data_IF_727530500466
#
_entry.id   IF_727530500466
#
_cell.length_a   1.000
_cell.length_b   1.000
_cell.length_c   1.000
_cell.angle_alpha   90.00
_cell.angle_beta   90.00
_cell.angle_gamma   90.00
#
_symmetry.space_group_name_H-M   'P 1'
#
loop_
_entity.id
_entity.type
_entity.pdbx_description
1 polymer ?
#
# COMPACT_ATOMS: atom_id res chain seq x y z
N UNK A 1 25.16 5.52 -1.64
CA UNK A 1 24.10 4.82 -0.62
C UNK A 1 22.46 5.72 -1.70
N UNK A 2 21.60 4.62 -2.50
CA UNK A 2 20.53 5.20 -2.90
C UNK A 2 19.24 4.46 -1.60
N UNK A 3 18.18 4.95 -0.88
CA UNK A 3 17.23 4.41 -0.76
C UNK A 3 15.87 4.94 -1.13
N UNK A 4 14.99 4.46 -0.92
CA UNK A 4 13.56 4.22 -0.84
C UNK A 4 12.73 4.20 -0.40
N UNK A 5 11.73 5.36 0.17
CA UNK A 5 11.54 5.42 1.46
C UNK A 5 10.06 5.59 1.14
N UNK A 6 8.89 4.37 1.08
CA UNK A 6 7.69 4.62 1.46
C UNK A 6 6.86 4.37 2.57
N UNK A 7 5.68 4.93 2.58
CA UNK A 7 4.97 5.65 4.21
C UNK A 7 3.81 5.20 3.71
N UNK A 8 2.93 4.60 4.99
CA UNK A 8 1.72 4.01 4.84
C UNK A 8 0.60 5.18 4.99
N UNK A 9 -0.76 4.88 4.92
CA UNK A 9 -1.71 6.26 5.06
C UNK A 9 -1.43 6.59 6.56
N UNK A 10 -1.54 5.59 7.33
CA UNK A 10 -1.66 6.22 8.90
C UNK A 10 -0.65 6.95 9.29
N UNK A 11 0.64 6.88 8.35
CA UNK A 11 1.99 8.08 8.95
C UNK A 11 2.07 8.93 7.56
N UNK A 12 0.77 9.45 7.17
CA UNK A 12 0.63 9.93 6.44
C UNK A 12 -0.73 10.97 6.52
N UNK A 13 -1.43 10.49 8.03
CA UNK A 13 -2.78 10.89 7.78
C UNK A 13 -3.09 12.41 8.01
N UNK A 14 -2.19 13.27 8.72
CA UNK A 14 -2.42 14.72 8.79
C UNK A 14 -1.29 15.28 8.93
N UNK A 15 -1.08 16.88 9.06
CA UNK A 15 0.08 17.27 8.78
C UNK A 15 0.86 17.19 9.79
N UNK A 16 0.67 15.86 11.18
CA UNK A 16 1.60 16.35 12.12
C UNK A 16 2.62 14.82 11.75
N UNK A 17 2.30 13.93 11.27
CA UNK A 17 2.24 12.52 10.76
C UNK A 17 3.22 12.94 9.97
N UNK A 18 2.87 13.43 8.38
CA UNK A 18 3.70 14.06 7.71
C UNK A 18 4.82 14.55 7.90
N UNK A 19 4.96 15.75 9.31
CA UNK A 19 6.20 15.85 9.86
C UNK A 19 7.11 15.04 10.27
N UNK A 20 6.61 14.13 10.70
CA UNK A 20 7.48 13.49 11.06
C UNK A 20 8.09 12.17 10.15
N UNK A 21 7.31 11.99 9.27
CA UNK A 21 7.58 11.31 7.90
C UNK A 21 8.74 12.29 7.35
N UNK A 22 8.46 13.44 7.10
CA UNK A 22 9.88 14.54 6.94
C UNK A 22 10.70 14.87 7.25
N UNK A 23 11.32 14.41 9.02
CA UNK A 23 11.76 14.75 9.70
C UNK A 23 12.78 13.17 9.09
N UNK A 24 11.92 12.06 9.06
CA UNK A 24 13.24 10.83 8.79
C UNK A 24 13.45 11.32 7.36
N UNK A 25 12.77 11.23 6.10
CA UNK A 25 13.56 11.51 5.02
C UNK A 25 14.75 12.74 4.95
N UNK A 26 14.73 13.71 5.84
CA UNK A 26 15.70 14.52 5.90
C UNK A 26 16.61 14.24 7.07
N UNK A 27 16.42 13.33 7.64
CA UNK A 27 17.84 12.92 8.76
C UNK A 27 19.13 12.06 7.85
N UNK A 28 18.76 11.78 6.32
CA UNK A 28 19.63 11.18 6.51
C UNK A 28 19.31 11.03 4.64
N UNK A 29 20.68 11.50 3.81
CA UNK A 29 20.71 12.06 2.53
C UNK A 29 20.77 10.99 1.54
N UNK A 30 20.58 9.59 1.61
CA UNK A 30 20.57 8.64 1.16
C UNK A 30 18.77 7.89 0.94
N UNK A 31 18.12 9.13 1.46
CA UNK A 31 16.79 8.25 1.03
C UNK A 31 16.39 9.58 0.16
N UNK A 32 16.27 9.46 -0.66
CA UNK A 32 15.86 9.91 -2.12
C UNK A 32 15.30 9.82 -2.59
N UNK A 33 14.28 8.70 -2.60
CA UNK A 33 12.96 8.69 -3.56
C UNK A 33 11.75 8.26 -2.73
N UNK A 34 10.95 8.83 -2.75
CA UNK A 34 9.75 9.27 -1.91
C UNK A 34 8.59 8.78 -2.18
N UNK A 35 7.43 7.10 -1.45
CA UNK A 35 6.86 7.07 -2.46
C UNK A 35 5.45 6.64 -1.15
N UNK A 36 4.56 7.92 -1.26
CA UNK A 36 3.85 7.97 -0.34
C UNK A 36 2.18 7.63 -0.93
N UNK A 37 1.86 6.98 0.06
CA UNK A 37 -0.11 6.72 0.00
C UNK A 37 -0.46 7.84 0.21
N UNK A 38 -1.88 8.12 -0.02
CA UNK A 38 -3.48 8.62 -0.02
C UNK A 38 -3.21 8.74 1.81
N UNK A 39 -3.71 9.71 2.28
CA UNK A 39 -3.80 10.16 3.80
C UNK A 39 -5.02 8.85 4.87
N UNK A 40 -4.20 8.23 5.49
CA UNK A 40 -5.22 7.12 6.04
C UNK A 40 -6.20 8.12 7.17
N UNK A 41 -6.32 7.07 8.07
CA UNK A 41 -7.52 7.67 9.31
C UNK A 41 -6.38 8.67 10.15
N UNK A 42 -7.03 9.63 10.75
CA UNK A 42 -6.71 10.31 11.93
C UNK A 42 -6.72 9.70 12.91
N UNK A 43 -7.94 9.03 13.54
CA UNK A 43 -8.47 8.26 14.85
C UNK A 43 -9.24 7.43 14.13
N UNK A 44 -9.57 6.19 15.50
CA UNK A 44 -10.52 5.18 14.81
C UNK A 44 -11.63 5.20 13.67
N UNK A 45 -11.93 5.95 14.20
CA UNK A 45 -13.42 6.33 13.58
C UNK A 45 -13.67 7.11 12.23
N UNK A 46 -12.54 7.51 12.06
CA UNK A 46 -12.30 8.37 10.64
C UNK A 46 -12.08 7.42 9.58
N UNK A 47 -12.24 8.18 8.74
CA UNK A 47 -12.79 7.48 7.01
C UNK A 47 -11.13 8.19 6.41
N UNK A 48 -10.47 7.22 5.29
CA UNK A 48 -9.74 6.82 4.72
C UNK A 48 -9.94 7.93 3.82
N UNK A 49 -8.80 8.80 2.67
CA UNK A 49 -9.05 9.87 1.90
C UNK A 49 -9.24 9.01 0.42
N UNK A 50 -9.08 7.61 0.57
CA UNK A 50 -9.67 6.37 -0.71
C UNK A 50 -10.86 6.64 -0.44
N UNK A 51 -11.36 6.03 0.39
CA UNK A 51 -12.59 6.02 0.86
C UNK A 51 -13.57 6.89 0.83
N UNK A 52 -13.23 8.19 0.55
CA UNK A 52 -13.93 9.47 0.48
C UNK A 52 -13.86 9.30 -0.72
N UNK A 53 -12.79 9.38 -1.52
CA UNK A 53 -12.61 9.39 -2.80
C UNK A 53 -13.69 8.10 -4.05
N UNK A 54 -13.66 7.18 -3.26
CA UNK A 54 -14.98 5.86 -3.45
C UNK A 54 -16.16 6.62 -3.37
N UNK A 55 -16.37 6.90 -2.30
CA UNK A 55 -18.05 7.44 -2.31
C UNK A 55 -17.84 8.45 -2.66
N UNK A 56 -17.35 9.38 -3.21
CA UNK A 56 -17.66 11.17 -3.59
C UNK A 56 -17.70 10.32 -5.32
N UNK A 57 -17.10 9.42 -5.82
CA UNK A 57 -17.06 9.05 -7.32
C UNK A 57 -18.51 8.22 -7.40
N UNK A 58 -18.88 7.41 -6.59
CA UNK A 58 -19.90 6.55 -6.32
C UNK A 58 -21.12 7.75 -6.80
N UNK A 59 -21.19 8.61 -5.77
CA UNK A 59 -22.38 9.53 -5.84
C UNK A 59 -22.31 10.05 -7.66
N UNK A 60 -21.63 10.88 -7.55
CA UNK A 60 -21.32 11.11 -8.92
C UNK A 60 -22.06 10.48 -10.25
N UNK A 61 -21.23 8.67 -10.28
CA UNK A 61 -22.06 8.03 -11.27
C UNK A 61 -23.37 7.48 -10.88
N UNK A 62 -23.91 7.41 -9.83
CA UNK A 62 -25.35 7.67 -9.33
C UNK A 62 -26.27 8.71 -9.63
N UNK A 63 -25.35 9.93 -10.58
CA UNK A 63 -26.31 11.42 -10.66
C UNK A 63 -26.65 12.14 -9.42
N UNK A 64 -25.89 11.79 -8.19
CA UNK A 64 -26.18 12.19 -7.14
C UNK A 64 -25.13 13.74 -7.26
N UNK A 65 -25.75 14.57 -6.12
CA UNK A 65 -24.76 15.69 -5.69
C UNK A 65 -23.69 15.03 -4.98
N UNK A 66 -22.56 15.09 -5.23
CA UNK A 66 -21.02 15.21 -5.28
C UNK A 66 -19.96 15.79 -4.85
N UNK A 67 -20.76 17.14 -5.14
CA UNK A 67 -19.64 18.08 -5.36
C UNK A 67 -19.28 18.70 -3.55
N UNK A 68 -20.09 18.44 -2.46
CA UNK A 68 -20.31 18.89 -0.71
C UNK A 68 -18.96 17.19 -0.48
N UNK A 69 -19.29 16.29 -0.87
CA UNK A 69 -18.17 15.53 -0.49
C UNK A 69 -17.18 15.75 -1.24
N UNK A 70 -17.04 15.89 -2.13
CA UNK A 70 -15.37 16.54 -3.04
C UNK A 70 -14.77 17.49 -2.36
N UNK A 71 -15.59 18.85 -1.44
CA UNK A 71 -15.21 19.87 -0.68
C UNK A 71 -14.79 19.39 0.48
N UNK A 72 -15.44 18.37 1.10
CA UNK A 72 -14.57 17.47 2.29
C UNK A 72 -13.44 17.13 2.09
N UNK A 73 -12.79 16.71 1.19
CA UNK A 73 -11.98 16.34 0.82
C UNK A 73 -10.95 17.15 0.40
N UNK A 74 -11.69 18.05 -0.17
CA UNK A 74 -10.55 19.50 -0.59
C UNK A 74 -9.76 20.16 0.57
N UNK A 75 -10.73 20.08 1.70
CA UNK A 75 -10.72 20.45 3.03
C UNK A 75 -9.78 20.25 4.28
N UNK A 76 -9.91 18.72 3.76
CA UNK A 76 -9.00 18.06 4.34
C UNK A 76 -7.62 18.33 3.70
N UNK A 77 -6.75 18.25 2.66
CA UNK A 77 -5.79 18.56 2.07
C UNK A 77 -5.53 20.07 2.79
N UNK A 78 -6.20 20.73 2.47
CA UNK A 78 -6.00 22.58 3.10
C UNK A 78 -5.55 22.34 4.23
N UNK A 79 -6.24 21.45 5.78
CA UNK A 79 -5.79 21.60 6.93
C UNK A 79 -4.37 20.84 6.87
N UNK A 80 -4.12 20.25 6.01
CA UNK A 80 -2.41 19.58 5.71
C UNK A 80 -1.94 20.41 5.82
N UNK A 81 -1.90 21.23 3.94
CA UNK A 81 -1.21 22.82 3.45
C UNK A 81 -1.02 23.03 4.56
N UNK A 82 -1.93 23.69 5.23
CA UNK A 82 -2.21 24.65 6.09
C UNK A 82 -1.34 24.39 7.33
N UNK A 83 -1.57 23.26 7.87
CA UNK A 83 -0.52 22.83 8.92
C UNK A 83 0.64 22.33 8.90
N UNK A 84 1.37 22.09 7.36
CA UNK A 84 2.59 21.87 7.05
C UNK A 84 3.09 23.72 7.11
N UNK A 85 2.50 24.47 6.96
CA UNK A 85 3.21 25.97 6.54
C UNK A 85 3.55 26.07 5.31
N UNK A 86 2.86 25.16 4.26
CA UNK A 86 3.27 25.42 2.72
C UNK A 86 2.76 26.25 2.06
N UNK A 87 3.69 26.82 1.12
CA UNK A 87 2.58 27.60 -0.02
C UNK A 87 2.38 26.50 -1.22
N UNK A 88 1.04 26.22 -0.90
CA UNK A 88 0.67 25.63 -2.17
C UNK A 88 -1.15 25.21 -2.55
N UNK A 89 -1.74 25.74 -3.67
CA UNK A 89 -2.96 25.50 -4.03
C UNK A 89 -2.77 23.98 -4.66
N UNK A 90 -3.83 23.19 -4.36
CA UNK A 90 -4.64 22.34 -5.10
C UNK A 90 -6.24 22.13 -5.74
N UNK A 91 -6.31 23.65 -6.13
CA UNK A 91 -7.62 24.10 -6.53
C UNK A 91 -7.45 23.38 -7.98
N UNK A 92 -6.73 24.09 -9.02
CA UNK A 92 -6.63 23.73 -10.66
C UNK A 92 -6.72 22.03 -10.37
N UNK A 93 -6.02 20.78 -9.23
CA UNK A 93 -6.61 19.79 -9.48
C UNK A 93 -7.54 18.97 -8.91
N UNK A 94 -8.44 19.71 -8.20
CA UNK A 94 -10.12 19.84 -7.64
C UNK A 94 -10.95 20.11 -8.48
N UNK A 95 -10.83 20.93 -9.11
CA UNK A 95 -11.16 21.27 -10.23
C UNK A 95 -11.22 20.59 -11.36
N UNK A 96 -10.12 19.47 -12.17
CA UNK A 96 -10.20 18.46 -12.93
C UNK A 96 -10.45 17.33 -12.12
N UNK A 97 -10.75 16.69 -11.17
CA UNK A 97 -11.34 15.76 -10.85
C UNK A 97 -12.76 15.95 -10.82
N UNK A 98 -13.31 17.05 -10.44
CA UNK A 98 -14.56 17.58 -10.30
C UNK A 98 -14.90 17.25 -12.17
N UNK A 99 -14.63 17.95 -12.44
CA UNK A 99 -14.54 17.60 -13.65
C UNK A 99 -14.63 16.02 -14.58
N UNK A 100 -13.91 15.33 -14.31
CA UNK A 100 -13.45 14.07 -14.22
C UNK A 100 -14.70 13.09 -13.81
N UNK A 101 -14.76 13.49 -12.61
CA UNK A 101 -15.65 12.67 -11.94
C UNK A 101 -17.47 12.85 -12.82
N UNK A 102 -17.69 13.89 -12.99
CA UNK A 102 -18.64 14.31 -14.04
C UNK A 102 -19.05 13.73 -15.40
N UNK A 103 -17.69 13.56 -15.80
CA UNK A 103 -17.30 12.87 -16.92
C UNK A 103 -17.70 10.81 -16.78
N UNK A 104 -17.26 10.80 -15.54
CA UNK A 104 -17.38 9.29 -15.29
C UNK A 104 -16.32 8.18 -15.50
N UNK A 105 -15.28 9.32 -16.14
CA UNK A 105 -14.00 8.65 -16.28
C UNK A 105 -13.60 7.47 -15.70
N UNK A 106 -13.86 7.15 -14.54
CA UNK A 106 -13.19 5.76 -13.98
C UNK A 106 -13.40 5.77 -12.77
N UNK A 107 -13.41 4.25 -11.82
CA UNK A 107 -13.12 3.93 -10.19
C UNK A 107 -11.35 3.99 -10.51
N UNK A 108 -10.56 3.58 -10.93
CA UNK A 108 -9.19 3.73 -10.90
C UNK A 108 -8.92 4.82 -10.59
N UNK A 109 -9.24 6.05 -11.66
CA UNK A 109 -8.70 7.54 -11.83
C UNK A 109 -9.40 8.12 -10.28
N UNK A 110 -10.70 7.73 -9.67
CA UNK A 110 -11.25 8.23 -8.42
C UNK A 110 -9.91 7.67 -7.53
N UNK A 111 -9.75 6.54 -7.37
CA UNK A 111 -8.80 5.63 -6.19
C UNK A 111 -7.61 6.49 -6.56
N UNK A 112 -6.94 6.83 -7.35
CA UNK A 112 -5.18 7.08 -7.74
C UNK A 112 -5.56 8.92 -7.08
N UNK A 113 -6.21 9.45 -7.09
CA UNK A 113 -6.22 11.19 -7.15
C UNK A 113 -5.86 11.20 -5.69
N UNK A 114 -5.82 10.21 -4.53
CA UNK A 114 -5.43 10.25 -3.15
C UNK A 114 -4.15 10.21 -3.03
N UNK A 115 -3.55 9.64 -3.78
CA UNK A 115 -1.63 9.32 -4.07
C UNK A 115 -1.38 10.40 -4.74
N UNK A 116 -2.15 10.64 -5.38
CA UNK A 116 -1.45 12.09 -6.48
C UNK A 116 -1.42 13.45 -5.52
N UNK A 117 -2.64 13.55 -4.87
CA UNK A 117 -2.77 14.81 -4.00
C UNK A 117 -1.82 14.86 -3.05
N UNK A 118 -1.28 13.59 -1.95
CA UNK A 118 -0.43 13.94 -1.48
C UNK A 118 0.75 13.72 -1.62
N UNK A 119 0.86 12.75 -2.70
CA UNK A 119 2.01 13.18 -3.45
C UNK A 119 2.73 14.96 -3.99
N UNK A 120 1.72 15.49 -4.12
CA UNK A 120 2.16 17.14 -4.46
C UNK A 120 2.20 17.43 -3.13
N UNK A 121 1.26 17.31 -2.37
CA UNK A 121 1.85 18.30 -0.48
C UNK A 121 3.17 18.02 -0.27
N UNK A 122 3.85 16.57 -0.08
CA UNK A 122 5.04 15.81 0.28
C UNK A 122 5.91 16.46 -0.24
N UNK A 123 5.64 16.70 -2.18
CA UNK A 123 6.62 17.31 -2.59
C UNK A 123 7.39 18.65 -2.46
N UNK A 124 6.28 19.49 -2.31
CA UNK A 124 6.14 20.47 -1.96
C UNK A 124 7.01 20.68 -0.52
N UNK A 125 5.96 20.06 0.52
CA UNK A 125 6.69 20.13 1.76
C UNK A 125 8.59 20.00 2.19
N UNK A 126 8.99 18.67 1.29
CA UNK A 126 10.17 18.68 1.36
C UNK A 126 11.35 19.01 0.06
N UNK A 127 10.42 19.67 -0.81
CA UNK A 127 11.42 20.30 -1.82
C UNK A 127 12.04 19.58 -2.87
N UNK A 128 11.40 18.59 -3.03
CA UNK A 128 11.28 17.20 -4.04
C UNK A 128 10.75 17.25 -5.24
N UNK A 129 11.51 16.82 -6.61
CA UNK A 129 10.47 17.14 -7.55
C UNK A 129 9.77 15.87 -7.66
N UNK A 130 8.21 16.77 -8.16
CA UNK A 130 6.87 15.82 -7.75
C UNK A 130 7.17 14.88 -9.42
N UNK A 131 7.09 13.72 -9.59
CA UNK A 131 6.86 12.55 -10.62
C UNK A 131 5.19 11.97 -10.61
N UNK A 132 4.50 12.55 -11.31
CA UNK A 132 3.29 11.61 -11.61
C UNK A 132 3.66 9.80 -12.21
N UNK A 133 2.96 9.47 -11.22
CA UNK A 133 2.93 7.62 -11.72
C UNK A 133 2.20 7.44 -12.69
N UNK A 134 1.87 7.66 -13.04
CA UNK A 134 1.29 7.78 -14.49
C UNK A 134 2.37 7.99 -15.83
N UNK A 135 3.31 9.11 -15.56
CA UNK A 135 3.84 9.00 -16.57
C UNK A 135 4.69 7.67 -16.82
N UNK A 136 5.45 7.19 -15.22
CA UNK A 136 6.38 6.70 -15.65
C UNK A 136 5.88 4.93 -14.99
N UNK A 137 5.01 4.45 -14.54
CA UNK A 137 4.55 3.32 -14.24
C UNK A 137 3.23 2.77 -15.39
N UNK A 138 3.44 1.93 -15.99
CA UNK A 138 2.94 1.24 -17.77
C UNK A 138 2.19 -0.04 -17.13
N UNK A 139 0.73 -0.31 -18.01
CA UNK A 139 0.39 -1.25 -17.93
C UNK A 139 0.03 -1.24 -19.32
N UNK A 140 -0.33 -2.39 -19.72
CA UNK A 140 -0.67 -3.00 -21.16
C UNK A 140 -2.13 -2.48 -21.19
N UNK A 141 -2.69 -2.62 -23.04
CA UNK A 141 -4.61 -2.69 -22.85
C UNK A 141 -5.35 -3.30 -22.14
N UNK A 142 -4.84 -4.50 -21.43
CA UNK A 142 -5.94 -5.00 -20.70
C UNK A 142 -5.52 -4.74 -18.85
N UNK A 143 -4.59 -4.12 -18.83
CA UNK A 143 -4.63 -3.28 -17.32
C UNK A 143 -3.37 -4.24 -16.87
N UNK A 144 -2.81 -5.73 -17.01
CA UNK A 144 -1.52 -5.80 -17.01
C UNK A 144 -0.42 -5.14 -16.84
N UNK A 145 0.18 -5.28 -15.46
CA UNK A 145 1.48 -4.65 -15.49
C UNK A 145 2.80 -4.99 -16.25
N UNK A 146 3.42 -3.77 -16.66
CA UNK A 146 4.43 -3.60 -17.89
C UNK A 146 5.91 -4.08 -16.91
N UNK A 147 5.99 -5.10 -16.61
CA UNK A 147 7.38 -4.51 -15.24
C UNK A 147 8.96 -4.10 -16.07
N UNK A 148 8.87 -4.79 -17.06
CA UNK A 148 10.84 -4.19 -17.52
C UNK A 148 10.56 -3.05 -18.40
N UNK A 149 9.34 -2.45 -18.70
CA UNK A 149 9.48 -1.23 -19.71
C UNK A 149 8.88 -0.33 -18.30
N UNK A 150 8.44 -0.41 -17.19
CA UNK A 150 8.12 0.47 -16.42
C UNK A 150 9.96 0.86 -15.80
N UNK A 151 10.56 -0.42 -15.57
CA UNK A 151 11.93 -0.29 -15.15
C UNK A 151 12.68 0.47 -15.85
N UNK A 152 12.22 0.27 -17.19
CA UNK A 152 12.95 1.31 -18.36
C UNK A 152 13.10 2.54 -18.12
N UNK A 153 11.66 3.42 -17.99
CA UNK A 153 10.85 4.51 -18.23
C UNK A 153 11.59 4.97 -17.01
N UNK A 154 11.26 4.27 -15.51
CA UNK A 154 12.17 5.02 -14.08
C UNK A 154 13.07 5.27 -14.20
N UNK A 155 14.39 4.10 -14.67
CA UNK A 155 15.77 4.25 -14.76
C UNK A 155 15.62 5.62 -15.27
N UNK A 156 15.70 5.28 -16.82
CA UNK A 156 15.96 7.03 -17.54
C UNK A 156 15.13 7.97 -16.60
N UNK A 157 14.18 8.32 -16.43
CA UNK A 157 13.41 9.38 -14.95
C UNK A 157 14.18 9.34 -14.44
N UNK A 158 14.64 8.63 -13.55
CA UNK A 158 15.22 9.00 -11.95
C UNK A 158 16.65 8.98 -12.13
N UNK A 159 17.13 8.99 -13.00
CA UNK A 159 18.50 8.77 -13.53
C UNK A 159 19.18 10.41 -13.62
N UNK A 160 18.05 11.11 -14.21
CA UNK A 160 18.45 13.17 -14.15
C UNK A 160 17.73 13.82 -13.35
N UNK A 161 17.05 13.05 -12.12
CA UNK A 161 16.84 13.11 -10.71
C UNK A 161 17.46 13.12 -9.30
N UNK A 162 18.00 14.06 -8.84
CA UNK A 162 18.15 13.74 -7.29
C UNK A 162 17.49 13.19 -6.81
N UNK A 163 16.06 13.74 -6.25
CA UNK A 163 15.29 13.20 -5.24
C UNK A 163 13.84 13.95 -5.69
N UNK A 164 13.14 12.78 -5.80
CA UNK A 164 11.67 12.80 -6.00
C UNK A 164 11.18 12.08 -5.49
N UNK A 165 9.18 12.78 -5.46
CA UNK A 165 8.40 11.89 -4.69
C UNK A 165 7.46 11.21 -5.69
N UNK A 166 6.71 9.97 -5.91
CA UNK A 166 6.24 9.30 -7.14
C UNK A 166 5.42 8.65 -5.95
N UNK A 167 3.95 9.36 -6.71
CA UNK A 167 2.88 8.58 -5.81
C UNK A 167 2.58 7.35 -6.13
N UNK A 168 2.34 6.32 -5.05
CA UNK A 168 1.58 5.27 -5.17
C UNK A 168 0.92 4.51 -5.47
N UNK A 169 0.41 3.30 -5.28
CA UNK A 169 -0.37 2.48 -5.62
C UNK A 169 -1.33 2.86 -7.50
N UNK A 170 -0.44 3.47 -8.30
CA UNK A 170 -1.41 3.36 -9.48
C UNK A 170 -0.13 3.88 -11.01
N UNK A 171 -0.51 3.70 -12.09
CA UNK A 171 -0.04 3.81 -13.35
C UNK A 171 -0.52 4.39 -14.12
N UNK A 172 -0.48 4.02 -15.77
CA UNK A 172 -1.22 4.34 -16.71
C UNK A 172 -0.99 3.33 -17.95
N UNK A 173 -2.36 2.62 -18.55
CA UNK A 173 -2.34 2.22 -19.75
C UNK A 173 -1.82 3.44 -21.32
N UNK A 174 -1.56 2.45 -22.31
CA UNK A 174 -1.33 3.67 -23.30
C UNK A 174 -2.33 4.87 -24.08
N UNK A 175 -3.22 4.34 -23.44
CA UNK A 175 -4.27 5.70 -23.57
C UNK A 175 -4.26 6.55 -22.93
N UNK A 176 -3.72 6.19 -21.91
CA UNK A 176 -3.45 7.51 -20.65
C UNK A 176 -4.61 7.12 -19.62
N UNK A 177 -5.31 6.24 -19.42
CA UNK A 177 -6.35 5.46 -18.68
C UNK A 177 -5.81 5.69 -17.64
N UNK A 178 -5.81 5.57 -16.32
CA UNK A 178 -5.64 5.52 -14.89
C UNK A 178 -5.53 3.81 -14.59
N UNK A 179 -4.77 3.21 -14.36
CA UNK A 179 -4.62 1.54 -13.99
C UNK A 179 -4.30 1.56 -12.08
N UNK A 180 -4.68 1.03 -11.47
CA UNK A 180 -4.74 1.28 -10.18
C UNK A 180 -3.89 -0.92 -9.58
N UNK A 181 -2.90 -1.07 -9.35
CA UNK A 181 -2.96 -1.77 -8.60
C UNK A 181 -3.55 -2.84 -7.47
N UNK A 182 -4.17 -4.08 -8.03
CA UNK A 182 -5.08 -4.95 -7.36
C UNK A 182 -4.59 -4.80 -6.25
N UNK A 183 -3.92 -5.29 -5.66
CA UNK A 183 -3.08 -5.41 -4.06
C UNK A 183 -1.87 -5.02 -3.81
N UNK A 184 -1.47 -4.57 -2.71
CA UNK A 184 -0.77 -4.11 -1.95
C UNK A 184 0.09 -2.64 -2.57
N UNK A 185 -0.82 -2.06 -3.09
CA UNK A 185 -0.62 -0.90 -3.68
C UNK A 185 0.71 0.09 -3.34
N UNK A 186 0.67 0.74 -2.78
CA UNK A 186 1.85 1.74 -2.90
C UNK A 186 3.23 0.94 -2.23
N UNK A 187 3.03 -0.40 -1.88
CA UNK A 187 3.99 -1.32 -1.11
C UNK A 187 4.59 -1.43 -2.40
N UNK A 188 3.61 -2.21 -3.74
CA UNK A 188 4.44 -2.49 -5.37
C UNK A 188 4.87 -1.33 -5.57
N UNK A 189 4.54 -0.21 -5.58
CA UNK A 189 5.20 0.89 -5.93
C UNK A 189 6.31 1.48 -5.57
N UNK A 190 6.86 1.51 -3.99
CA UNK A 190 8.03 1.48 -3.66
C UNK A 190 9.02 0.60 -4.07
N UNK A 191 8.59 -0.58 -3.87
CA UNK A 191 8.97 -2.25 -4.21
C UNK A 191 9.94 -1.95 -6.23
N UNK A 192 8.97 -1.11 -6.85
CA UNK A 192 9.39 -1.41 -8.46
C UNK A 192 10.44 0.40 -8.25
N UNK A 193 10.28 1.24 -7.87
CA UNK A 193 10.98 2.47 -7.72
C UNK A 193 12.41 1.91 -7.53
N UNK A 194 12.39 1.07 -5.76
CA UNK A 194 13.82 0.42 -5.61
C UNK A 194 14.85 -0.35 -6.58
N UNK A 195 13.59 -1.10 -6.92
CA UNK A 195 14.00 -1.81 -8.49
C UNK A 195 14.96 -1.04 -9.24
N UNK A 196 14.13 0.02 -10.18
CA UNK A 196 14.87 1.22 -11.14
C UNK A 196 15.70 1.57 -10.96
N UNK A 197 15.95 2.31 -9.78
CA UNK A 197 16.86 3.13 -8.83
C UNK A 197 18.30 2.00 -8.34
N UNK A 198 18.32 0.75 -8.46
CA UNK A 198 18.98 -0.56 -8.28
C UNK A 198 19.36 0.22 -6.71
N UNK A 199 18.65 0.63 -5.72
CA UNK A 199 18.38 1.17 -4.52
C UNK A 199 19.25 -0.08 -3.11
N UNK A 200 20.23 0.47 -2.67
CA UNK A 200 20.90 -0.12 -1.91
C UNK A 200 20.23 -0.71 -0.51
N UNK A 201 18.55 0.16 -0.42
CA UNK A 201 17.49 -0.43 0.62
C UNK A 201 16.39 0.04 0.49
N UNK A 202 15.35 -0.70 -0.05
CA UNK A 202 13.84 -0.13 0.60
C UNK A 202 13.52 -0.49 1.66
N UNK A 203 12.94 1.01 2.25
CA UNK A 203 12.45 1.36 3.76
C UNK A 203 10.70 1.26 3.59
N UNK A 204 10.06 0.74 4.36
CA UNK A 204 8.44 0.37 4.47
C UNK A 204 8.38 1.40 5.64
N UNK A 205 7.92 2.53 6.09
CA UNK A 205 7.81 2.85 6.99
C UNK A 205 6.02 2.96 7.13
N UNK A 206 5.78 2.56 8.26
CA UNK A 206 4.33 1.69 8.61
C UNK A 206 3.97 2.49 10.25
N UNK A 207 3.07 1.88 10.91
CA UNK A 207 2.36 2.35 12.30
C UNK A 207 3.30 1.16 12.95
N UNK A 208 3.89 -0.12 12.76
CA UNK A 208 4.37 -1.32 13.63
C UNK A 208 5.66 -1.08 13.57
N UNK A 209 6.51 -1.70 14.32
CA UNK A 209 7.69 -1.73 14.56
C UNK A 209 8.58 -3.14 13.90
N UNK A 210 7.88 -3.43 12.54
CA UNK A 210 8.40 -5.07 11.73
C UNK A 210 7.68 -5.80 12.34
N UNK A 211 8.46 -7.23 12.46
CA UNK A 211 7.39 -8.19 12.78
C UNK A 211 7.65 -8.60 14.20
N UNK A 212 6.59 -9.65 14.76
CA UNK A 212 6.62 -9.55 15.77
C UNK A 212 6.99 -11.13 15.74
N UNK A 213 7.47 -12.25 16.84
CA UNK A 213 7.79 -13.43 16.83
C UNK A 213 6.21 -14.10 16.90
N UNK A 214 4.99 -13.59 17.56
CA UNK A 214 3.71 -14.05 17.50
C UNK A 214 2.73 -12.78 17.54
N UNK A 215 1.64 -13.25 17.66
CA UNK A 215 0.64 -12.29 17.44
C UNK A 215 0.49 -11.45 19.12
N UNK A 216 0.58 -9.92 19.35
CA UNK A 216 0.26 -9.38 20.74
C UNK A 216 -0.69 -9.38 21.14
N UNK A 217 -2.18 -10.05 20.51
CA UNK A 217 -3.62 -10.00 20.96
C UNK A 217 -3.46 -11.24 21.80
N UNK A 218 -2.42 -12.37 21.35
CA UNK A 218 -2.57 -13.72 22.30
C UNK A 218 -1.27 -13.76 23.09
N UNK A 219 -0.17 -13.21 22.62
CA UNK A 219 1.14 -13.68 23.64
C UNK A 219 1.17 -12.18 24.22
N UNK A 220 1.49 -11.98 25.15
CA UNK A 220 1.75 -10.53 25.89
C UNK A 220 3.13 -10.39 25.59
N UNK A 221 3.28 -9.22 25.09
CA UNK A 221 4.90 -8.34 25.03
C UNK A 221 5.74 -9.58 24.18
N UNK A 222 5.51 -10.00 23.05
CA UNK A 222 5.87 -11.11 21.79
C UNK A 222 6.97 -9.97 21.30
N UNK A 223 8.72 -11.11 21.35
CA UNK A 223 9.94 -9.89 20.86
C UNK A 223 9.47 -9.79 19.15
N UNK A 224 10.31 -8.53 19.16
CA UNK A 224 10.95 -8.26 17.46
C UNK A 224 11.62 -9.20 16.80
N UNK A 225 11.21 -9.62 15.48
CA UNK A 225 12.07 -9.82 14.88
C UNK A 225 12.91 -8.63 13.98
N UNK A 226 14.25 -9.09 14.18
CA UNK A 226 15.14 -8.43 13.99
C UNK A 226 15.31 -8.35 12.76
N UNK A 227 15.78 -9.94 11.95
CA UNK A 227 15.50 -10.20 10.35
C UNK A 227 14.92 -11.37 9.95
N UNK A 228 14.86 -11.78 9.12
CA UNK A 228 14.14 -12.20 8.19
C UNK A 228 14.30 -12.94 6.89
N UNK A 229 14.18 -14.18 5.93
CA UNK A 229 14.24 -13.93 5.08
C UNK A 229 12.91 -13.81 4.24
N UNK A 230 13.01 -13.37 2.71
CA UNK A 230 12.26 -13.94 2.13
C UNK A 230 10.98 -15.12 1.70
N UNK A 231 11.64 -16.10 2.29
CA UNK A 231 11.04 -17.22 2.06
C UNK A 231 10.07 -17.50 3.72
N UNK A 232 11.02 -17.18 4.79
CA UNK A 232 10.00 -17.21 5.82
C UNK A 232 9.10 -16.09 5.89
N UNK A 233 9.29 -14.95 5.45
CA UNK A 233 8.24 -14.01 5.15
C UNK A 233 6.88 -14.68 4.94
N UNK A 234 7.35 -15.38 3.73
CA UNK A 234 6.27 -15.96 2.98
C UNK A 234 5.24 -17.17 3.61
N UNK A 235 5.88 -17.47 4.38
CA UNK A 235 5.37 -18.74 5.23
C UNK A 235 5.09 -18.31 6.38
N UNK A 236 5.29 -17.02 7.19
CA UNK A 236 4.60 -16.13 7.85
C UNK A 236 2.89 -15.53 7.04
N UNK A 237 3.05 -15.04 6.23
CA UNK A 237 1.86 -14.67 5.40
C UNK A 237 1.05 -15.60 5.36
N UNK A 238 1.24 -16.74 4.60
CA UNK A 238 -0.19 -18.26 4.74
C UNK A 238 -0.89 -18.16 6.14
N UNK A 239 0.25 -18.00 7.23
CA UNK A 239 0.03 -18.47 8.49
C UNK A 239 -1.06 -16.91 8.96
N UNK A 240 -1.04 -16.01 8.17
CA UNK A 240 -2.08 -14.75 8.25
C UNK A 240 -1.27 -13.45 9.34
N UNK A 241 -0.01 -13.23 9.51
CA UNK A 241 0.75 -12.22 9.48
C UNK A 241 1.05 -11.08 8.26
N UNK A 242 -0.07 -10.74 8.02
CA UNK A 242 0.26 -10.48 6.70
C UNK A 242 0.56 -8.54 6.93
N UNK A 243 1.67 -8.52 7.09
CA UNK A 243 2.08 -6.95 7.27
C UNK A 243 2.57 -6.20 6.06
N UNK A 244 3.32 -7.40 4.52
CA UNK A 244 3.29 -6.82 3.35
C UNK A 244 2.81 -7.79 2.48
N UNK A 245 2.30 -7.88 1.22
CA UNK A 245 1.70 -8.53 -0.15
C UNK A 245 2.83 -9.08 -0.62
N UNK A 246 3.11 -10.10 -1.30
CA UNK A 246 3.88 -10.95 -2.10
C UNK A 246 4.30 -9.97 -3.36
N UNK A 247 3.59 -9.31 -3.97
CA UNK A 247 3.28 -8.64 -5.39
C UNK A 247 4.36 -7.59 -4.57
N UNK A 248 4.24 -7.27 -3.86
CA UNK A 248 5.42 -6.19 -3.39
C UNK A 248 6.91 -5.83 -3.26
N UNK A 249 7.20 -8.13 -2.63
CA UNK A 249 8.23 -8.41 -2.49
C UNK A 249 9.05 -8.50 -3.93
N UNK A 250 8.23 -8.87 -4.65
CA UNK A 250 8.75 -9.39 -6.06
C UNK A 250 10.14 -8.80 -6.74
N UNK A 251 9.38 -7.59 -7.13
CA UNK A 251 10.62 -6.58 -7.98
C UNK A 251 11.76 -6.58 -7.22
N UNK A 252 11.91 -6.52 -5.66
CA UNK A 252 12.90 -5.94 -4.99
C UNK A 252 13.77 -7.52 -4.74
N UNK A 253 13.01 -8.55 -4.57
CA UNK A 253 13.61 -9.68 -4.49
C UNK A 253 14.36 -10.16 -5.82
N UNK A 254 14.16 -10.07 -6.68
CA UNK A 254 14.90 -10.32 -8.37
C UNK A 254 16.29 -9.93 -7.84
N UNK A 255 16.16 -8.03 -7.52
CA UNK A 255 17.66 -7.64 -7.48
C UNK A 255 18.15 -8.15 -6.05
N UNK A 256 17.40 -8.70 -5.18
CA UNK A 256 18.53 -9.07 -3.84
C UNK A 256 18.32 -7.71 -3.12
N UNK A 257 17.40 -6.58 -3.46
CA UNK A 257 17.46 -5.49 -2.57
C UNK A 257 16.90 -5.51 -0.95
N UNK A 258 17.15 -5.42 -0.09
CA UNK A 258 16.91 -5.80 1.38
C UNK A 258 15.69 -5.24 1.64
N UNK A 259 14.53 -5.11 2.10
CA UNK A 259 13.67 -4.34 2.49
C UNK A 259 13.62 -3.93 4.07
N UNK A 260 13.67 -2.76 5.00
CA UNK A 260 13.24 -2.57 6.15
C UNK A 260 12.22 -2.21 6.92
N UNK A 261 11.38 -2.82 7.51
CA UNK A 261 9.87 -2.65 7.65
C UNK A 261 9.92 -1.81 8.90
N UNK A 262 9.62 -0.69 9.25
CA UNK A 262 9.93 0.49 10.57
C UNK A 262 9.00 1.39 10.66
N UNK A 263 9.07 2.03 11.93
CA UNK A 263 7.68 2.67 12.19
C UNK A 263 7.70 4.05 12.46
N UNK A 264 7.12 4.80 12.23
CA UNK A 264 6.88 6.13 11.62
C UNK A 264 7.16 6.64 13.20
N UNK A 265 6.21 6.37 13.92
CA UNK A 265 5.90 7.02 15.32
C UNK A 265 6.98 6.31 16.41
N UNK A 266 8.07 5.31 16.07
CA UNK A 266 9.65 4.57 16.74
C UNK A 266 10.44 5.06 15.84
N UNK A 267 11.27 6.31 15.07
CA UNK A 267 12.29 6.17 14.22
C UNK A 267 13.24 5.22 14.57
N UNK A 268 13.64 5.41 16.18
CA UNK A 268 14.84 5.27 16.46
C UNK A 268 15.18 3.28 16.50
N UNK A 269 13.53 2.55 16.64
CA UNK A 269 13.44 1.08 16.34
C UNK A 269 14.06 0.65 14.97
N UNK A 270 14.99 -0.17 15.26
CA UNK A 270 15.71 -0.75 14.11
C UNK A 270 14.90 -1.78 12.77
N UNK A 271 13.51 -2.03 13.86
CA UNK A 271 11.91 -2.56 12.77
C UNK A 271 12.75 -4.16 12.51
N UNK A 272 12.33 -4.62 11.60
CA UNK A 272 12.81 -6.01 10.44
C UNK A 272 12.89 -5.92 8.93
N UNK A 273 14.12 -6.15 9.14
CA UNK A 273 15.01 -6.41 7.96
C UNK A 273 14.65 -7.51 6.92
N UNK A 274 14.29 -7.51 5.86
CA UNK A 274 13.95 -8.66 5.02
C UNK A 274 15.21 -8.86 3.90
N UNK A 275 15.60 -10.15 3.66
CA UNK A 275 16.73 -10.39 3.14
C UNK A 275 16.59 -11.80 2.29
N UNK A 276 17.30 -12.04 0.91
CA UNK A 276 17.54 -13.21 0.22
C UNK A 276 17.96 -13.92 1.28
N UNK A 277 18.80 -13.90 1.92
CA UNK A 277 19.46 -14.59 3.09
C UNK A 277 20.19 -14.28 4.57
N UNK A 278 20.12 -14.82 5.04
CA UNK A 278 20.59 -14.68 6.65
C UNK A 278 22.42 -15.77 6.43
N UNK A 279 23.45 -14.93 6.90
CA UNK A 279 24.44 -14.97 7.41
C UNK A 279 24.62 -15.10 8.79
N UNK A 280 23.64 -14.96 9.61
CA UNK A 280 23.78 -15.18 10.65
C UNK A 280 23.10 -16.32 11.49
N UNK A 281 23.87 -16.82 12.80
CA UNK A 281 23.03 -17.89 13.41
C UNK A 281 21.33 -17.39 13.61
N UNK A 282 20.87 -18.09 13.80
CA UNK A 282 19.36 -17.66 14.39
C UNK A 282 19.21 -17.14 15.99
N UNK A 283 19.37 -16.26 16.23
CA UNK A 283 18.81 -15.91 17.40
C UNK A 283 18.18 -16.53 17.88
N UNK A 284 16.71 -17.55 17.83
CA UNK A 284 15.89 -18.12 18.09
C UNK A 284 15.61 -19.37 17.82
N UNK A 285 15.14 -20.66 17.76
CA UNK A 285 14.76 -22.09 17.30
C UNK A 285 13.56 -22.26 16.20
N UNK A 286 12.76 -20.71 16.45
CA UNK A 286 11.98 -20.20 15.65
C UNK A 286 11.22 -19.20 15.21
N UNK A 287 11.24 -18.61 14.12
CA UNK A 287 11.08 -17.16 13.72
C UNK A 287 10.09 -16.50 13.90
N UNK A 288 9.44 -17.10 13.83
CA UNK A 288 7.80 -16.47 14.42
C UNK A 288 6.54 -17.72 14.21
N UNK A 289 5.47 -17.61 14.96
CA UNK A 289 4.17 -17.99 15.46
C UNK A 289 3.06 -17.11 15.15
N UNK A 290 2.28 -17.35 13.86
CA UNK A 290 0.96 -17.06 13.43
C UNK A 290 -0.19 -18.15 13.17
N UNK A 291 -1.00 -17.73 13.92
CA UNK A 291 -2.11 -18.73 13.63
C UNK A 291 -3.70 -17.95 13.42
N UNK A 292 -4.76 -18.35 12.78
CA UNK A 292 -5.78 -17.88 12.38
C UNK A 292 -6.61 -18.64 13.85
N UNK A 293 -8.15 -18.06 14.53
CA UNK A 293 -9.00 -18.16 15.65
C UNK A 293 -9.66 -18.95 14.09
N UNK A 294 -9.65 -20.55 14.28
CA UNK A 294 -11.36 -21.05 13.72
C UNK A 294 -12.14 -20.40 14.09
N UNK A 295 -13.39 -19.96 13.45
CA UNK A 295 -14.45 -19.99 13.91
C UNK A 295 -15.00 -21.17 14.70
N UNK A 296 -15.58 -21.35 15.93
CA UNK A 296 -16.27 -23.02 16.30
C UNK A 296 -16.94 -23.43 15.17
N UNK A 297 -16.43 -24.66 14.31
CA UNK A 297 -17.66 -25.47 13.89
C UNK A 297 -18.72 -25.76 14.29
N UNK A 298 -19.74 -24.73 14.16
CA UNK A 298 -21.10 -25.37 14.79
C UNK A 298 -21.51 -27.18 14.36
N UNK A 299 -22.40 -28.08 14.92
CA UNK A 299 -22.31 -28.97 15.24
C UNK A 299 -22.84 -29.25 13.58
N UNK A 300 -22.10 -30.20 12.69
CA UNK A 300 -22.50 -30.61 11.67
C UNK A 300 -23.81 -31.20 11.86
N UNK A 301 -24.82 -30.53 10.76
CA UNK A 301 -26.54 -31.11 10.93
C UNK A 301 -26.52 -32.77 11.10
N UNK A 302 -26.73 -33.30 12.01
CA UNK A 302 -27.21 -34.98 11.77
C UNK A 302 -27.92 -34.89 10.71
N UNK A 303 -27.43 -35.71 9.41
CA UNK A 303 -28.32 -35.76 8.83
C UNK A 303 -29.18 -37.10 9.21
N UNK A 304 -30.12 -36.84 9.47
CA UNK A 304 -31.24 -38.27 10.21
C UNK A 304 -31.10 -38.97 9.09
N UNK A 305 -30.74 -40.22 9.97
CA UNK A 305 -31.03 -41.62 8.89
C UNK A 305 -32.37 -42.00 8.57
N UNK A 306 -32.71 -41.69 7.46
CA UNK A 306 -34.16 -42.37 6.89
C UNK A 306 -34.36 -43.23 6.85
N UNK A 307 -35.03 -44.20 7.45
CA UNK A 307 -35.03 -45.94 7.53
C UNK A 307 -35.53 -46.28 6.29
N UNK A 308 -35.10 -47.30 5.28
CA UNK A 308 -35.45 -46.99 3.89
C UNK A 308 -36.73 -48.63 3.95
N UNK A 309 -37.94 -47.43 3.56
CA UNK A 309 -39.15 -48.23 3.41
C UNK A 309 -39.14 -49.38 2.02
N UNK A 310 -39.27 -50.54 3.12
CA UNK A 310 -39.40 -51.95 2.01
C UNK A 310 -40.58 -52.01 1.11
N UNK A 311 -40.07 -51.68 -0.68
CA UNK A 311 -41.10 -51.52 -1.37
C UNK A 311 -41.06 -52.93 -1.99
N UNK A 312 -42.13 -53.52 -2.14
CA UNK A 312 -42.22 -54.67 -2.40
C UNK A 312 -42.61 -55.01 -4.06
N UNK A 313 -41.40 -55.81 -4.84
CA UNK A 313 -41.48 -56.31 -5.82
C UNK A 313 -43.39 -56.68 -6.59
N UNK A 314 -43.66 -56.11 -7.51
CA UNK A 314 -44.79 -56.21 -8.51
C UNK A 314 -44.17 -56.70 -9.65
N UNK A 315 -44.28 -57.77 -10.20
CA UNK A 315 -44.10 -58.46 -11.59
C UNK A 315 -45.03 -58.53 -11.99
N UNK A 316 -45.28 -58.46 -13.65
CA UNK A 316 -46.43 -58.91 -14.09
C UNK A 316 -46.29 -58.79 -15.65
N UNK A 317 -46.33 -59.60 -16.45
CA UNK A 317 -45.93 -59.84 -17.71
C UNK A 317 -47.31 -59.22 -18.90
N UNK A 318 -46.83 -58.77 -19.94
CA UNK A 318 -46.92 -59.13 -21.51
C UNK A 318 -46.79 -58.17 -21.98
#
# INVERSE_FOLDING_TARGET
>A
MIKVVKFGGSSLADAVQIKKAGKIVLSEESRRYVVPSAPGKRFSDDTKVTDMLYRCYGAAVKEKKFTELLADIQKRYQEIIEGLGITLSLDEEFATIRDNFAKKIGRDYAASRGEYLNGRVIAAYLGYEFIDAAEVIKFDENGNFLSEETNQVLTDRLSKVERAVIPGFYGARPDGTIQTFSRGGSDVTGSIVARATHADMYENWTDVSGFLIADPRIIKNPKGIEAITYKELRELSYMGASVLHEDAIFPVRKEGIPINIRNTNAPEEKGTLIVEGTCRKPKYTITGIAGKREAPVGPLPVVGGGTPAAGTAGISPS
#
